data_IF_571164914671
#
_entry.id   IF_571164914671
#
_cell.length_a   1.000
_cell.length_b   1.000
_cell.length_c   1.000
_cell.angle_alpha   90.00
_cell.angle_beta   90.00
_cell.angle_gamma   90.00
#
_symmetry.space_group_name_H-M   'P 1'
#
loop_
_entity.id
_entity.type
_entity.pdbx_description
1 polymer ?
2 non-polymer ?
3 non-polymer ?
4 water ?
#
# COMPACT_ATOMS: atom_id res chain seq x y z
N UNK A 3 -22.50 5.99 -29.63
CA UNK A 3 -23.63 5.06 -29.80
C UNK A 3 -23.28 3.63 -29.42
N UNK A 4 -22.35 3.02 -30.14
CA UNK A 4 -21.83 1.72 -29.72
C UNK A 4 -20.87 1.89 -28.53
N UNK A 5 -20.84 0.89 -27.64
CA UNK A 5 -19.94 0.94 -26.48
C UNK A 5 -18.49 1.20 -26.87
N UNK A 6 -18.10 0.71 -28.04
CA UNK A 6 -16.72 0.88 -28.51
C UNK A 6 -16.39 2.35 -28.83
N UNK A 7 -17.32 3.05 -29.48
CA UNK A 7 -17.15 4.48 -29.73
C UNK A 7 -17.29 5.29 -28.44
N UNK A 8 -18.18 4.85 -27.55
CA UNK A 8 -18.31 5.46 -26.22
C UNK A 8 -16.98 5.38 -25.50
N UNK A 9 -16.40 4.19 -25.49
CA UNK A 9 -15.12 4.00 -24.85
C UNK A 9 -14.03 4.77 -25.56
N UNK A 10 -14.10 4.84 -26.88
CA UNK A 10 -13.13 5.62 -27.65
C UNK A 10 -13.19 7.10 -27.25
N UNK A 11 -14.39 7.59 -26.95
CA UNK A 11 -14.56 8.97 -26.54
C UNK A 11 -13.88 9.23 -25.19
N UNK A 12 -14.05 8.30 -24.25
CA UNK A 12 -13.41 8.39 -22.92
C UNK A 12 -11.89 8.24 -22.99
N UNK A 13 -11.42 7.26 -23.76
CA UNK A 13 -9.98 7.10 -23.96
C UNK A 13 -9.38 8.37 -24.57
N UNK A 14 -10.11 8.96 -25.52
CA UNK A 14 -9.70 10.21 -26.14
C UNK A 14 -9.66 11.32 -25.09
N UNK A 15 -10.68 11.37 -24.23
CA UNK A 15 -10.69 12.31 -23.11
C UNK A 15 -9.44 12.11 -22.25
N UNK A 16 -9.24 10.88 -21.81
CA UNK A 16 -8.08 10.52 -20.96
C UNK A 16 -6.77 10.96 -21.59
N UNK A 17 -6.58 10.59 -22.85
CA UNK A 17 -5.35 10.92 -23.58
C UNK A 17 -5.13 12.42 -23.56
N UNK A 18 -6.19 13.18 -23.80
CA UNK A 18 -6.12 14.64 -23.76
C UNK A 18 -5.74 15.18 -22.36
N UNK A 19 -6.17 14.51 -21.29
CA UNK A 19 -5.86 14.99 -19.94
C UNK A 19 -4.35 15.17 -19.75
N UNK A 20 -3.58 14.42 -20.54
CA UNK A 20 -2.13 14.48 -20.49
C UNK A 20 -1.55 15.87 -20.68
N UNK A 21 -2.13 16.65 -21.57
CA UNK A 21 -1.54 17.94 -21.93
C UNK A 21 -2.01 19.10 -21.06
N UNK A 22 -2.68 18.77 -19.96
CA UNK A 22 -3.22 19.79 -19.07
C UNK A 22 -2.28 20.15 -17.92
N UNK A 23 -2.47 21.36 -17.39
CA UNK A 23 -1.71 21.80 -16.22
C UNK A 23 -1.68 20.72 -15.13
N UNK A 24 -0.64 20.69 -14.29
CA UNK A 24 -0.57 19.69 -13.22
C UNK A 24 -1.52 19.96 -12.03
N UNK A 25 -2.22 21.09 -12.05
CA UNK A 25 -3.07 21.52 -10.92
C UNK A 25 -2.42 21.21 -9.56
N UNK A 26 -1.16 21.59 -9.44
CA UNK A 26 -0.48 21.58 -8.16
C UNK A 26 0.06 20.22 -7.75
N UNK A 27 -0.09 19.21 -8.60
CA UNK A 27 0.45 17.89 -8.29
C UNK A 27 1.84 17.64 -8.92
N UNK A 28 2.51 16.57 -8.49
CA UNK A 28 3.88 16.27 -8.96
C UNK A 28 3.93 15.65 -10.36
N UNK A 29 2.86 14.96 -10.75
CA UNK A 29 2.81 14.31 -12.06
C UNK A 29 1.58 14.79 -12.83
N UNK A 30 1.52 14.55 -14.13
CA UNK A 30 0.36 15.05 -14.90
C UNK A 30 -0.95 14.29 -14.55
N UNK A 31 -2.08 14.81 -15.03
CA UNK A 31 -3.39 14.26 -14.68
C UNK A 31 -3.63 12.87 -15.29
N UNK A 32 -3.15 12.67 -16.51
CA UNK A 32 -3.23 11.34 -17.10
C UNK A 32 -2.40 10.34 -16.26
N UNK A 33 -1.16 10.69 -15.96
CA UNK A 33 -0.31 9.85 -15.12
C UNK A 33 -0.97 9.50 -13.79
N UNK A 34 -1.52 10.51 -13.11
CA UNK A 34 -2.25 10.27 -11.87
C UNK A 34 -3.35 9.21 -12.05
N UNK A 35 -4.18 9.39 -13.08
CA UNK A 35 -5.22 8.40 -13.39
C UNK A 35 -4.64 7.01 -13.58
N UNK A 36 -3.63 6.88 -14.44
CA UNK A 36 -3.08 5.56 -14.76
C UNK A 36 -2.48 4.87 -13.53
N UNK A 37 -1.92 5.65 -12.61
CA UNK A 37 -1.29 5.02 -11.45
C UNK A 37 -2.34 4.39 -10.52
N UNK A 38 -3.42 5.13 -10.25
CA UNK A 38 -4.44 4.62 -9.36
C UNK A 38 -5.08 3.35 -9.93
N UNK A 39 -5.31 3.33 -11.24
CA UNK A 39 -5.89 2.17 -11.87
C UNK A 39 -4.93 0.99 -11.72
N UNK A 40 -3.64 1.27 -11.87
CA UNK A 40 -2.65 0.23 -11.73
C UNK A 40 -2.68 -0.37 -10.33
N UNK A 41 -2.53 0.49 -9.32
CA UNK A 41 -2.58 0.05 -7.93
C UNK A 41 -3.84 -0.74 -7.65
N UNK A 42 -4.95 -0.30 -8.22
CA UNK A 42 -6.22 -0.99 -8.04
C UNK A 42 -6.26 -2.38 -8.69
N UNK A 43 -5.82 -2.47 -9.94
CA UNK A 43 -5.89 -3.74 -10.63
C UNK A 43 -4.87 -4.72 -10.03
N UNK A 44 -3.65 -4.25 -9.81
CA UNK A 44 -2.58 -5.13 -9.33
C UNK A 44 -2.91 -5.67 -7.96
N UNK A 45 -3.94 -5.11 -7.32
CA UNK A 45 -4.27 -5.49 -5.96
C UNK A 45 -5.36 -6.55 -5.95
N UNK A 46 -5.84 -6.95 -7.12
CA UNK A 46 -6.92 -7.91 -7.19
C UNK A 46 -8.33 -7.34 -7.23
N UNK A 47 -8.47 -6.02 -7.08
CA UNK A 47 -9.80 -5.41 -7.03
C UNK A 47 -10.67 -5.77 -8.24
N UNK A 48 -11.98 -5.66 -8.07
CA UNK A 48 -12.92 -5.91 -9.16
C UNK A 48 -12.89 -4.78 -10.20
N UNK A 49 -13.43 -5.03 -11.38
CA UNK A 49 -13.34 -4.06 -12.47
C UNK A 49 -14.02 -2.72 -12.17
N UNK A 50 -15.14 -2.75 -11.46
CA UNK A 50 -15.78 -1.52 -11.07
C UNK A 50 -14.85 -0.65 -10.20
N UNK A 51 -14.08 -1.28 -9.31
CA UNK A 51 -13.12 -0.55 -8.48
C UNK A 51 -11.98 -0.01 -9.34
N UNK A 52 -11.54 -0.82 -10.29
CA UNK A 52 -10.44 -0.44 -11.15
C UNK A 52 -10.85 0.74 -12.04
N UNK A 53 -12.11 0.72 -12.46
CA UNK A 53 -12.61 1.77 -13.34
C UNK A 53 -12.81 3.04 -12.55
N UNK A 54 -13.38 2.90 -11.36
CA UNK A 54 -13.54 4.04 -10.48
C UNK A 54 -12.18 4.68 -10.16
N UNK A 55 -11.15 3.86 -9.97
CA UNK A 55 -9.81 4.38 -9.67
C UNK A 55 -9.23 5.13 -10.86
N UNK A 56 -9.37 4.55 -12.04
CA UNK A 56 -8.86 5.16 -13.27
C UNK A 56 -9.53 6.51 -13.59
N UNK A 57 -10.82 6.60 -13.31
CA UNK A 57 -11.61 7.72 -13.79
C UNK A 57 -12.00 8.71 -12.70
N UNK A 58 -11.53 8.48 -11.47
CA UNK A 58 -12.00 9.24 -10.32
C UNK A 58 -11.79 10.75 -10.43
N UNK A 59 -10.74 11.18 -11.13
CA UNK A 59 -10.50 12.62 -11.32
C UNK A 59 -10.88 13.16 -12.72
N UNK A 60 -11.71 12.41 -13.44
CA UNK A 60 -12.22 12.82 -14.75
C UNK A 60 -12.82 14.26 -14.75
N UNK A 61 -13.44 14.61 -13.63
CA UNK A 61 -14.23 15.84 -13.51
C UNK A 61 -13.41 17.13 -13.51
N UNK A 62 -12.10 16.99 -13.36
CA UNK A 62 -11.20 18.11 -13.46
C UNK A 62 -11.15 18.63 -14.91
N UNK A 63 -11.66 17.87 -15.88
CA UNK A 63 -11.51 18.29 -17.28
C UNK A 63 -12.60 17.91 -18.30
N UNK A 64 -13.50 17.00 -17.94
CA UNK A 64 -14.48 16.51 -18.92
C UNK A 64 -15.50 17.55 -19.40
N UNK A 65 -15.91 18.47 -18.54
CA UNK A 65 -16.88 19.49 -18.95
C UNK A 65 -16.34 20.91 -19.04
N UNK A 66 -15.33 21.19 -18.23
CA UNK A 66 -14.62 22.45 -18.25
C UNK A 66 -13.26 22.16 -17.66
N UNK A 67 -12.32 23.07 -17.87
CA UNK A 67 -11.03 22.95 -17.20
C UNK A 67 -10.80 24.23 -16.41
N UNK A 68 -11.79 24.60 -15.61
CA UNK A 68 -11.73 25.82 -14.81
C UNK A 68 -11.00 25.57 -13.49
N UNK A 69 -9.68 25.40 -13.55
CA UNK A 69 -8.86 25.03 -12.39
C UNK A 69 -8.78 26.13 -11.34
N UNK A 70 -9.18 27.33 -11.75
CA UNK A 70 -9.19 28.48 -10.86
C UNK A 70 -10.31 28.36 -9.81
N UNK A 71 -11.26 27.46 -10.05
CA UNK A 71 -12.36 27.24 -9.10
C UNK A 71 -11.82 27.01 -7.70
N UNK A 72 -10.88 26.07 -7.57
CA UNK A 72 -10.33 25.74 -6.27
C UNK A 72 -8.95 26.39 -6.17
N UNK A 73 -8.90 27.67 -6.52
CA UNK A 73 -7.70 28.47 -6.39
C UNK A 73 -6.54 27.91 -7.18
N UNK A 74 -6.84 27.42 -8.38
CA UNK A 74 -5.80 26.83 -9.22
C UNK A 74 -5.63 25.33 -9.09
N UNK A 75 -6.26 24.71 -8.09
CA UNK A 75 -6.04 23.27 -7.82
C UNK A 75 -7.18 22.32 -8.25
N UNK A 76 -8.05 22.76 -9.14
CA UNK A 76 -9.02 21.85 -9.67
C UNK A 76 -10.38 22.46 -9.90
N UNK A 77 -11.26 21.64 -10.47
CA UNK A 77 -12.56 22.11 -10.86
C UNK A 77 -13.53 21.90 -9.71
N UNK A 78 -14.47 22.85 -9.60
CA UNK A 78 -15.48 22.81 -8.58
C UNK A 78 -16.24 21.47 -8.66
N UNK A 79 -16.49 20.85 -7.51
CA UNK A 79 -17.10 19.52 -7.41
C UNK A 79 -16.73 18.55 -8.53
N UNK A 80 -15.44 18.50 -8.85
CA UNK A 80 -14.92 17.55 -9.84
C UNK A 80 -15.43 16.12 -9.60
N UNK A 81 -15.58 15.72 -8.35
CA UNK A 81 -16.06 14.36 -8.07
C UNK A 81 -17.49 14.18 -8.62
N UNK A 82 -18.33 15.17 -8.42
CA UNK A 82 -19.70 15.07 -8.89
C UNK A 82 -19.77 15.23 -10.41
N UNK A 83 -18.89 16.05 -10.95
CA UNK A 83 -18.90 16.32 -12.38
C UNK A 83 -18.61 15.03 -13.11
N UNK A 84 -17.48 14.41 -12.76
CA UNK A 84 -17.08 13.15 -13.38
C UNK A 84 -18.12 12.06 -13.15
N UNK A 85 -18.60 11.93 -11.92
CA UNK A 85 -19.62 10.95 -11.60
C UNK A 85 -20.86 11.08 -12.51
N UNK A 86 -21.40 12.30 -12.64
CA UNK A 86 -22.54 12.54 -13.54
C UNK A 86 -22.22 12.32 -15.02
N UNK A 87 -21.02 12.68 -15.44
CA UNK A 87 -20.59 12.41 -16.81
C UNK A 87 -20.69 10.90 -17.12
N UNK A 88 -20.17 10.07 -16.21
CA UNK A 88 -20.17 8.64 -16.44
C UNK A 88 -21.58 8.03 -16.38
N UNK A 89 -22.41 8.51 -15.44
CA UNK A 89 -23.79 8.07 -15.39
C UNK A 89 -24.39 8.34 -16.75
N UNK A 90 -23.95 9.45 -17.36
CA UNK A 90 -24.43 9.84 -18.68
C UNK A 90 -24.01 8.85 -19.75
N UNK A 91 -22.76 8.40 -19.68
CA UNK A 91 -22.24 7.49 -20.68
C UNK A 91 -22.82 6.07 -20.52
N UNK A 92 -23.41 5.79 -19.36
CA UNK A 92 -23.96 4.47 -19.10
C UNK A 92 -23.26 3.63 -18.04
N UNK A 93 -22.31 4.22 -17.31
CA UNK A 93 -21.62 3.49 -16.23
C UNK A 93 -22.50 3.12 -15.05
N UNK A 94 -22.10 2.07 -14.32
CA UNK A 94 -22.87 1.60 -13.17
C UNK A 94 -23.00 2.65 -12.08
N UNK A 95 -24.09 2.58 -11.33
CA UNK A 95 -24.31 3.50 -10.22
C UNK A 95 -23.23 3.28 -9.16
N UNK A 96 -22.74 2.05 -9.09
CA UNK A 96 -21.64 1.73 -8.20
C UNK A 96 -20.37 2.51 -8.52
N UNK A 97 -19.95 2.48 -9.79
CA UNK A 97 -18.77 3.23 -10.19
C UNK A 97 -19.00 4.70 -9.84
N UNK A 98 -20.17 5.19 -10.21
CA UNK A 98 -20.49 6.60 -10.04
C UNK A 98 -20.43 7.00 -8.58
N UNK A 99 -21.00 6.18 -7.71
CA UNK A 99 -21.01 6.51 -6.28
C UNK A 99 -19.61 6.47 -5.67
N UNK A 100 -18.80 5.49 -6.07
CA UNK A 100 -17.39 5.46 -5.67
C UNK A 100 -16.62 6.72 -6.08
N UNK A 101 -16.83 7.17 -7.31
CA UNK A 101 -16.16 8.38 -7.79
C UNK A 101 -16.66 9.59 -7.00
N UNK A 102 -17.97 9.68 -6.83
CA UNK A 102 -18.60 10.80 -6.14
C UNK A 102 -18.17 10.87 -4.69
N UNK A 103 -17.72 9.75 -4.14
CA UNK A 103 -17.39 9.66 -2.73
C UNK A 103 -15.93 9.85 -2.42
N UNK A 104 -15.09 9.94 -3.45
CA UNK A 104 -13.65 10.01 -3.19
C UNK A 104 -13.27 11.30 -2.46
N UNK A 105 -14.12 12.32 -2.56
CA UNK A 105 -13.85 13.59 -1.85
C UNK A 105 -14.36 13.51 -0.42
N UNK A 106 -15.58 13.01 -0.26
CA UNK A 106 -16.07 12.69 1.08
C UNK A 106 -15.04 11.86 1.85
N UNK A 107 -14.42 10.90 1.16
CA UNK A 107 -13.46 10.01 1.81
C UNK A 107 -12.32 10.81 2.40
N UNK A 108 -11.88 11.83 1.66
CA UNK A 108 -10.82 12.71 2.12
C UNK A 108 -11.29 13.50 3.34
N UNK A 109 -12.52 14.00 3.26
CA UNK A 109 -13.06 14.82 4.33
C UNK A 109 -13.16 13.97 5.59
N UNK A 110 -13.58 12.72 5.39
CA UNK A 110 -13.69 11.77 6.49
C UNK A 110 -12.34 11.54 7.16
N UNK A 111 -11.41 10.94 6.44
CA UNK A 111 -10.09 10.59 6.96
C UNK A 111 -9.41 11.74 7.70
N UNK A 112 -9.65 12.96 7.23
CA UNK A 112 -9.03 14.14 7.82
C UNK A 112 -9.63 14.44 9.20
N UNK A 113 -10.93 14.23 9.34
CA UNK A 113 -11.60 14.36 10.62
C UNK A 113 -11.26 13.19 11.56
N UNK A 114 -10.87 12.05 10.98
CA UNK A 114 -10.67 10.82 11.75
C UNK A 114 -9.22 10.34 11.85
N UNK A 115 -8.25 11.21 11.61
CA UNK A 115 -6.86 10.80 11.63
C UNK A 115 -5.92 11.92 12.05
N UNK A 118 -3.32 12.64 9.29
CA UNK A 118 -3.64 12.27 7.92
C UNK A 118 -3.54 13.47 7.01
N UNK A 119 -3.84 14.64 7.56
CA UNK A 119 -3.69 15.90 6.86
C UNK A 119 -2.26 16.08 6.36
N UNK A 120 -1.32 15.42 7.04
CA UNK A 120 0.07 15.43 6.59
C UNK A 120 0.30 14.44 5.45
N UNK A 121 -0.48 13.35 5.42
CA UNK A 121 -0.42 12.40 4.31
C UNK A 121 -0.98 12.96 2.99
N UNK A 122 -1.57 14.15 3.06
CA UNK A 122 -2.16 14.81 1.90
C UNK A 122 -1.15 15.58 1.05
N UNK A 123 -1.27 15.47 -0.27
CA UNK A 123 -0.46 16.31 -1.14
C UNK A 123 -0.81 17.76 -0.82
N UNK A 124 0.05 18.70 -1.19
CA UNK A 124 -0.22 20.12 -0.98
C UNK A 124 -1.51 20.54 -1.68
N UNK A 125 -1.71 20.02 -2.89
CA UNK A 125 -2.93 20.31 -3.63
C UNK A 125 -4.17 19.83 -2.89
N UNK A 126 -4.15 18.61 -2.36
CA UNK A 126 -5.34 18.04 -1.75
C UNK A 126 -5.78 18.77 -0.47
N UNK A 127 -4.80 19.07 0.38
CA UNK A 127 -5.07 19.84 1.60
C UNK A 127 -5.81 21.12 1.22
N UNK A 128 -5.32 21.80 0.18
CA UNK A 128 -5.88 23.07 -0.28
C UNK A 128 -7.30 22.95 -0.82
N UNK A 129 -7.59 21.87 -1.55
CA UNK A 129 -8.92 21.73 -2.15
C UNK A 129 -9.97 21.44 -1.10
N UNK A 130 -9.54 20.84 0.02
CA UNK A 130 -10.45 20.58 1.13
C UNK A 130 -11.28 21.83 1.53
N UNK A 131 -10.70 23.02 1.34
CA UNK A 131 -11.34 24.28 1.76
C UNK A 131 -12.27 24.84 0.67
N UNK A 132 -12.50 24.02 -0.36
CA UNK A 132 -13.49 24.28 -1.40
C UNK A 132 -14.46 23.10 -1.49
N UNK A 133 -14.41 22.22 -0.50
CA UNK A 133 -15.17 20.97 -0.53
C UNK A 133 -16.02 20.75 0.72
N UNK A 134 -15.97 21.72 1.64
CA UNK A 134 -16.75 21.65 2.86
C UNK A 134 -15.88 21.37 4.08
N UNK A 135 -14.57 21.26 3.87
CA UNK A 135 -13.64 21.05 4.97
C UNK A 135 -13.86 19.74 5.70
N UNK A 136 -13.27 19.63 6.91
CA UNK A 136 -13.40 18.44 7.76
C UNK A 136 -14.87 18.08 7.99
N UNK A 137 -15.19 16.81 7.85
CA UNK A 137 -16.51 16.34 8.20
C UNK A 137 -16.76 16.58 9.69
N UNK A 138 -17.93 17.12 10.03
CA UNK A 138 -18.33 17.24 11.44
C UNK A 138 -18.61 15.86 12.02
N UNK A 140 -21.26 13.57 12.88
CA UNK A 140 -22.54 13.87 12.23
C UNK A 140 -22.50 13.54 10.76
N UNK A 141 -21.65 14.25 10.02
CA UNK A 141 -21.35 13.90 8.65
C UNK A 141 -20.67 12.54 8.62
N UNK A 142 -19.74 12.33 9.55
CA UNK A 142 -19.02 11.06 9.66
C UNK A 142 -19.97 9.87 9.81
N UNK A 143 -21.14 10.12 10.40
CA UNK A 143 -22.12 9.07 10.65
C UNK A 143 -22.78 8.63 9.35
N UNK A 144 -23.28 9.60 8.60
CA UNK A 144 -23.89 9.34 7.30
C UNK A 144 -22.90 8.64 6.38
N UNK A 145 -21.66 9.12 6.35
CA UNK A 145 -20.62 8.55 5.49
C UNK A 145 -20.30 7.11 5.89
N UNK A 146 -20.17 6.88 7.20
CA UNK A 146 -19.95 5.53 7.71
C UNK A 146 -21.16 4.63 7.41
N UNK A 147 -22.33 5.23 7.27
CA UNK A 147 -23.54 4.48 6.96
C UNK A 147 -23.67 4.17 5.46
N UNK A 148 -22.61 4.43 4.70
CA UNK A 148 -22.62 4.14 3.27
C UNK A 148 -22.28 2.67 3.01
N UNK A 149 -23.02 2.05 2.08
CA UNK A 149 -22.75 0.67 1.69
C UNK A 149 -21.29 0.50 1.19
N UNK A 150 -20.82 1.49 0.42
CA UNK A 150 -19.50 1.42 -0.22
C UNK A 150 -18.41 2.08 0.63
N UNK A 151 -18.69 2.23 1.92
CA UNK A 151 -17.83 2.97 2.84
C UNK A 151 -16.36 2.54 2.77
N UNK A 152 -16.11 1.26 2.98
CA UNK A 152 -14.75 0.72 2.91
C UNK A 152 -14.19 0.89 1.51
N UNK A 153 -15.02 0.62 0.50
CA UNK A 153 -14.67 0.85 -0.89
C UNK A 153 -14.16 2.26 -1.15
N UNK A 154 -14.94 3.26 -0.76
CA UNK A 154 -14.54 4.65 -0.91
C UNK A 154 -13.19 4.93 -0.29
N UNK A 155 -12.97 4.41 0.93
CA UNK A 155 -11.70 4.62 1.60
C UNK A 155 -10.60 3.98 0.77
N UNK A 156 -10.93 2.86 0.15
CA UNK A 156 -9.95 2.14 -0.65
C UNK A 156 -9.53 2.97 -1.85
N UNK A 157 -10.53 3.43 -2.60
CA UNK A 157 -10.28 4.32 -3.72
C UNK A 157 -9.40 5.45 -3.26
N UNK A 158 -9.74 6.05 -2.12
CA UNK A 158 -9.01 7.22 -1.64
C UNK A 158 -7.55 6.88 -1.35
N UNK A 159 -7.33 5.66 -0.86
CA UNK A 159 -5.98 5.21 -0.52
C UNK A 159 -5.08 5.23 -1.74
N UNK A 160 -5.58 4.64 -2.83
CA UNK A 160 -4.85 4.61 -4.07
C UNK A 160 -4.66 6.00 -4.62
N UNK A 161 -5.68 6.85 -4.40
CA UNK A 161 -5.66 8.22 -4.87
C UNK A 161 -4.43 8.91 -4.26
N UNK A 162 -4.24 8.77 -2.95
CA UNK A 162 -3.09 9.42 -2.32
C UNK A 162 -1.76 8.79 -2.76
N UNK A 163 -1.80 7.54 -3.20
CA UNK A 163 -0.58 6.83 -3.62
C UNK A 163 -0.18 7.21 -5.06
N UNK A 164 -1.17 7.42 -5.92
CA UNK A 164 -0.93 7.70 -7.32
C UNK A 164 -0.26 9.04 -7.65
N UNK A 165 0.86 9.30 -6.97
CA UNK A 165 1.63 10.53 -7.19
C UNK A 165 3.12 10.25 -7.38
N UNK A 166 3.47 9.02 -7.74
CA UNK A 166 4.88 8.61 -7.82
C UNK A 166 5.55 9.16 -9.07
N UNK A 167 6.63 9.91 -8.87
CA UNK A 167 7.46 10.36 -9.97
C UNK A 167 8.26 9.19 -10.51
N UNK A 168 8.42 9.16 -11.83
CA UNK A 168 9.23 8.13 -12.50
C UNK A 168 8.69 6.72 -12.27
N UNK A 169 7.42 6.50 -12.63
CA UNK A 169 6.83 5.17 -12.55
C UNK A 169 6.08 4.82 -13.83
N UNK A 170 6.49 3.73 -14.46
CA UNK A 170 5.85 3.27 -15.70
C UNK A 170 4.64 2.40 -15.38
N UNK A 171 3.51 2.72 -16.00
CA UNK A 171 2.28 1.96 -15.79
C UNK A 171 1.51 1.82 -17.11
N UNK A 172 0.66 0.81 -17.22
CA UNK A 172 -0.07 0.62 -18.49
C UNK A 172 -0.88 1.84 -18.90
N UNK A 173 -0.91 2.16 -20.19
CA UNK A 173 -1.66 3.29 -20.70
C UNK A 173 -3.17 3.08 -20.76
N UNK A 174 -3.89 4.09 -21.25
CA UNK A 174 -5.36 4.04 -21.28
C UNK A 174 -5.89 2.84 -22.06
N UNK A 175 -5.24 2.46 -23.14
CA UNK A 175 -5.78 1.40 -24.01
C UNK A 175 -5.86 0.07 -23.25
N UNK A 176 -4.95 -0.12 -22.30
CA UNK A 176 -4.92 -1.30 -21.45
C UNK A 176 -6.29 -1.55 -20.81
N UNK A 177 -7.07 -0.48 -20.70
CA UNK A 177 -8.36 -0.51 -20.02
C UNK A 177 -9.56 -0.53 -20.98
N UNK A 178 -9.30 -0.56 -22.27
CA UNK A 178 -10.38 -0.44 -23.23
C UNK A 178 -11.38 -1.59 -23.12
N UNK A 179 -10.86 -2.82 -23.12
CA UNK A 179 -11.75 -3.98 -23.07
C UNK A 179 -12.57 -3.93 -21.79
N UNK A 180 -11.90 -3.51 -20.72
CA UNK A 180 -12.54 -3.47 -19.41
C UNK A 180 -13.72 -2.49 -19.40
N UNK A 181 -13.56 -1.33 -20.05
CA UNK A 181 -14.64 -0.33 -20.08
C UNK A 181 -15.85 -0.78 -20.92
N UNK A 182 -15.57 -1.31 -22.10
CA UNK A 182 -16.60 -1.83 -22.99
C UNK A 182 -17.49 -2.87 -22.32
N UNK A 183 -16.88 -3.83 -21.62
CA UNK A 183 -17.63 -4.88 -20.92
C UNK A 183 -18.54 -4.29 -19.86
N UNK A 184 -18.01 -3.30 -19.15
CA UNK A 184 -18.75 -2.61 -18.12
C UNK A 184 -19.99 -1.98 -18.73
N UNK A 185 -19.81 -1.33 -19.87
CA UNK A 185 -20.90 -0.65 -20.58
C UNK A 185 -22.00 -1.63 -21.03
N UNK A 186 -21.63 -2.70 -21.72
CA UNK A 186 -22.60 -3.72 -22.11
C UNK A 186 -23.34 -4.27 -20.89
N UNK A 187 -22.60 -4.55 -19.82
CA UNK A 187 -23.20 -4.89 -18.53
C UNK A 187 -24.12 -3.75 -18.08
N UNK B 2 -9.99 -22.97 14.25
CA UNK B 2 -11.15 -22.22 14.72
C UNK B 2 -11.49 -21.07 13.79
N UNK B 3 -12.76 -20.68 13.78
CA UNK B 3 -13.19 -19.48 13.08
C UNK B 3 -12.43 -18.27 13.63
N UNK B 4 -12.15 -18.26 14.92
CA UNK B 4 -11.33 -17.21 15.50
C UNK B 4 -9.94 -17.12 14.83
N UNK B 5 -9.26 -18.27 14.75
CA UNK B 5 -7.91 -18.33 14.18
C UNK B 5 -7.92 -17.92 12.73
N UNK B 6 -8.97 -18.34 12.04
CA UNK B 6 -9.13 -18.05 10.63
C UNK B 6 -9.31 -16.54 10.42
N UNK B 7 -10.06 -15.89 11.30
CA UNK B 7 -10.23 -14.44 11.22
C UNK B 7 -8.96 -13.69 11.56
N UNK B 8 -8.26 -14.15 12.59
CA UNK B 8 -6.95 -13.60 12.94
C UNK B 8 -6.06 -13.61 11.71
N UNK B 9 -6.02 -14.75 11.03
CA UNK B 9 -5.17 -14.92 9.86
C UNK B 9 -5.65 -14.01 8.74
N UNK B 10 -6.97 -13.86 8.63
CA UNK B 10 -7.55 -13.01 7.60
C UNK B 10 -7.17 -11.55 7.78
N UNK B 11 -7.11 -11.10 9.02
CA UNK B 11 -6.69 -9.72 9.30
C UNK B 11 -5.19 -9.59 9.00
N UNK B 12 -4.40 -10.58 9.41
CA UNK B 12 -2.99 -10.61 9.02
C UNK B 12 -2.79 -10.55 7.50
N UNK B 13 -3.50 -11.41 6.76
CA UNK B 13 -3.42 -11.40 5.31
C UNK B 13 -3.88 -10.07 4.71
N UNK B 14 -4.87 -9.42 5.34
CA UNK B 14 -5.27 -8.11 4.85
C UNK B 14 -4.17 -7.06 5.04
N UNK B 15 -3.47 -7.12 6.17
CA UNK B 15 -2.35 -6.21 6.39
C UNK B 15 -1.30 -6.50 5.32
N UNK B 16 -0.92 -7.77 5.17
CA UNK B 16 0.02 -8.16 4.12
C UNK B 16 -0.39 -7.63 2.74
N UNK B 17 -1.68 -7.70 2.43
CA UNK B 17 -2.17 -7.22 1.12
C UNK B 17 -2.06 -5.70 1.01
N UNK B 18 -2.35 -5.00 2.10
CA UNK B 18 -2.18 -3.55 2.11
C UNK B 18 -0.74 -3.19 1.78
N UNK B 19 0.21 -3.95 2.35
CA UNK B 19 1.61 -3.55 2.34
C UNK B 19 2.20 -3.49 0.94
N UNK B 20 1.46 -4.04 -0.03
CA UNK B 20 1.92 -4.07 -1.42
C UNK B 20 2.09 -2.64 -1.95
N UNK B 21 1.32 -1.72 -1.39
CA UNK B 21 1.39 -0.28 -1.74
C UNK B 21 2.38 0.52 -0.89
N UNK B 22 3.22 -0.19 -0.14
CA UNK B 22 4.31 0.45 0.59
C UNK B 22 5.61 0.13 -0.11
N UNK B 23 6.48 1.12 -0.27
CA UNK B 23 7.82 0.83 -0.80
C UNK B 23 8.69 0.14 0.26
N UNK B 24 9.64 -0.68 -0.20
CA UNK B 24 10.72 -1.20 0.65
C UNK B 24 12.04 -0.92 -0.06
N UNK B 25 12.10 -1.40 -1.30
CA UNK B 25 13.24 -1.21 -2.20
C UNK B 25 14.56 -0.90 -1.50
N UNK B 29 11.78 -2.91 -4.52
CA UNK B 29 10.58 -3.73 -4.54
C UNK B 29 9.66 -3.33 -3.40
N UNK B 30 8.39 -3.71 -3.49
CA UNK B 30 7.45 -3.30 -2.45
C UNK B 30 7.50 -4.20 -1.21
N UNK B 31 6.88 -3.74 -0.13
CA UNK B 31 6.93 -4.46 1.15
C UNK B 31 6.41 -5.89 1.05
N UNK B 32 5.33 -6.08 0.28
CA UNK B 32 4.73 -7.38 0.18
C UNK B 32 5.63 -8.34 -0.58
N UNK B 33 6.15 -7.89 -1.73
CA UNK B 33 7.10 -8.71 -2.46
C UNK B 33 8.26 -9.14 -1.55
N UNK B 34 8.80 -8.16 -0.81
CA UNK B 34 9.86 -8.45 0.17
C UNK B 34 9.47 -9.62 1.05
N UNK B 35 8.41 -9.45 1.81
CA UNK B 35 7.96 -10.47 2.75
C UNK B 35 7.78 -11.81 2.08
N UNK B 36 7.08 -11.83 0.95
CA UNK B 36 6.81 -13.09 0.25
C UNK B 36 8.08 -13.79 -0.21
N UNK B 37 9.11 -13.00 -0.55
CA UNK B 37 10.37 -13.58 -1.03
C UNK B 37 11.08 -14.30 0.11
N UNK B 38 11.13 -13.64 1.27
CA UNK B 38 11.73 -14.22 2.44
C UNK B 38 11.02 -15.54 2.82
N UNK B 39 9.70 -15.50 2.94
CA UNK B 39 8.90 -16.67 3.22
C UNK B 39 9.26 -17.81 2.24
N UNK B 40 9.35 -17.47 0.97
CA UNK B 40 9.65 -18.44 -0.08
C UNK B 40 11.05 -19.06 0.07
N UNK B 41 12.05 -18.22 0.33
CA UNK B 41 13.42 -18.69 0.53
C UNK B 41 13.46 -19.66 1.71
N UNK B 42 12.76 -19.27 2.77
CA UNK B 42 12.73 -20.07 3.98
C UNK B 42 12.06 -21.42 3.76
N UNK B 43 10.91 -21.44 3.09
CA UNK B 43 10.23 -22.72 2.86
C UNK B 43 10.97 -23.61 1.86
N UNK B 44 11.42 -23.03 0.75
CA UNK B 44 12.22 -23.76 -0.24
C UNK B 44 13.46 -24.42 0.39
N UNK B 45 13.99 -23.80 1.43
CA UNK B 45 15.22 -24.29 2.05
C UNK B 45 14.96 -25.44 3.03
N UNK B 46 13.69 -25.77 3.25
CA UNK B 46 13.35 -26.83 4.20
C UNK B 46 13.29 -26.38 5.65
N UNK B 47 13.21 -25.08 5.89
CA UNK B 47 13.16 -24.56 7.25
C UNK B 47 11.85 -24.95 7.91
N UNK B 48 11.81 -24.96 9.24
CA UNK B 48 10.54 -25.27 9.93
C UNK B 48 9.48 -24.17 9.78
N UNK B 49 8.25 -24.45 10.20
CA UNK B 49 7.15 -23.51 10.00
C UNK B 49 7.36 -22.20 10.75
N UNK B 50 7.95 -22.27 11.94
CA UNK B 50 8.19 -21.04 12.70
C UNK B 50 9.20 -20.13 12.02
N UNK B 51 10.21 -20.73 11.40
CA UNK B 51 11.19 -20.00 10.62
C UNK B 51 10.51 -19.39 9.40
N UNK B 52 9.66 -20.16 8.74
CA UNK B 52 8.99 -19.65 7.55
C UNK B 52 8.10 -18.48 7.97
N UNK B 53 7.36 -18.66 9.05
CA UNK B 53 6.47 -17.61 9.51
C UNK B 53 7.25 -16.37 9.94
N UNK B 54 8.35 -16.56 10.68
CA UNK B 54 9.16 -15.41 11.11
C UNK B 54 9.68 -14.68 9.87
N UNK B 55 10.07 -15.45 8.87
CA UNK B 55 10.54 -14.87 7.61
C UNK B 55 9.44 -14.03 6.92
N UNK B 56 8.26 -14.61 6.78
CA UNK B 56 7.12 -13.90 6.20
C UNK B 56 6.83 -12.60 6.94
N UNK B 57 6.91 -12.65 8.26
CA UNK B 57 6.33 -11.58 9.08
C UNK B 57 7.34 -10.65 9.75
N UNK B 58 8.61 -10.74 9.38
CA UNK B 58 9.65 -10.06 10.15
C UNK B 58 9.53 -8.53 10.08
N UNK B 59 8.99 -8.03 8.97
CA UNK B 59 8.82 -6.59 8.78
C UNK B 59 7.39 -6.10 8.99
N UNK B 60 6.56 -6.91 9.63
CA UNK B 60 5.19 -6.55 9.91
C UNK B 60 5.07 -5.18 10.57
N UNK B 61 6.03 -4.89 11.44
CA UNK B 61 6.00 -3.67 12.24
C UNK B 61 6.04 -2.42 11.41
N UNK B 62 6.48 -2.55 10.16
CA UNK B 62 6.49 -1.41 9.26
C UNK B 62 5.08 -0.97 8.86
N UNK B 63 4.08 -1.83 9.08
CA UNK B 63 2.77 -1.56 8.49
C UNK B 63 1.58 -2.11 9.26
N UNK B 64 1.79 -2.66 10.44
CA UNK B 64 0.68 -3.28 11.16
C UNK B 64 -0.07 -2.30 12.07
N UNK B 65 0.55 -1.15 12.32
CA UNK B 65 -0.10 -0.09 13.07
C UNK B 65 0.07 1.27 12.40
N UNK B 67 1.71 3.52 9.76
CA UNK B 67 2.92 3.35 8.95
C UNK B 67 3.76 4.63 8.87
N UNK B 68 4.35 5.04 9.99
CA UNK B 68 5.14 6.27 10.04
C UNK B 68 6.59 6.10 9.58
N UNK B 69 6.78 5.87 8.27
CA UNK B 69 8.10 5.66 7.70
C UNK B 69 9.06 6.82 7.90
N UNK B 70 8.50 7.98 8.22
CA UNK B 70 9.28 9.17 8.53
C UNK B 70 10.24 8.85 9.67
N UNK B 71 9.72 8.16 10.69
CA UNK B 71 10.49 7.78 11.86
C UNK B 71 11.96 7.61 11.55
N UNK B 72 12.27 6.60 10.76
CA UNK B 72 13.65 6.26 10.51
C UNK B 72 14.15 6.91 9.22
N UNK B 73 14.08 8.25 9.19
CA UNK B 73 14.57 9.02 8.08
C UNK B 73 13.83 8.73 6.78
N UNK B 74 12.53 8.46 6.89
CA UNK B 74 11.74 8.08 5.74
C UNK B 74 11.99 6.66 5.30
N UNK B 75 12.75 5.91 6.08
CA UNK B 75 13.07 4.52 5.72
C UNK B 75 12.36 3.47 6.58
N UNK B 76 11.43 3.88 7.43
CA UNK B 76 10.68 2.91 8.20
C UNK B 76 10.24 3.32 9.59
N UNK B 77 9.44 2.44 10.18
CA UNK B 77 8.85 2.63 11.51
C UNK B 77 9.83 2.26 12.63
N UNK B 78 9.90 3.14 13.63
CA UNK B 78 10.85 2.94 14.71
C UNK B 78 10.55 1.68 15.49
N UNK B 79 11.59 0.91 15.77
CA UNK B 79 11.43 -0.35 16.49
C UNK B 79 10.47 -1.28 15.79
N UNK B 80 10.48 -1.27 14.46
CA UNK B 80 9.55 -2.09 13.70
C UNK B 80 9.66 -3.56 14.12
N UNK B 81 10.87 -3.99 14.47
CA UNK B 81 11.06 -5.37 14.90
C UNK B 81 10.25 -5.69 16.15
N UNK B 82 10.24 -4.77 17.10
CA UNK B 82 9.49 -4.95 18.35
C UNK B 82 7.99 -4.76 18.12
N UNK B 83 7.64 -3.76 17.34
CA UNK B 83 6.26 -3.51 17.03
C UNK B 83 5.62 -4.76 16.39
N UNK B 84 6.30 -5.33 15.40
CA UNK B 84 5.79 -6.51 14.71
C UNK B 84 5.66 -7.69 15.65
N UNK B 85 6.67 -7.91 16.47
CA UNK B 85 6.72 -9.09 17.32
C UNK B 85 5.67 -9.06 18.44
N UNK B 86 5.42 -7.85 18.96
CA UNK B 86 4.44 -7.65 20.03
C UNK B 86 3.01 -7.80 19.50
N UNK B 87 2.81 -7.42 18.24
CA UNK B 87 1.55 -7.59 17.53
C UNK B 87 1.20 -9.07 17.36
N UNK B 88 2.22 -9.90 17.09
CA UNK B 88 1.99 -11.33 16.91
C UNK B 88 1.82 -12.07 18.24
N UNK B 89 2.55 -11.62 19.26
CA UNK B 89 2.34 -12.11 20.62
C UNK B 89 0.88 -11.85 21.00
N UNK B 90 0.39 -10.67 20.66
CA UNK B 90 -0.99 -10.29 20.91
C UNK B 90 -1.99 -11.19 20.20
N UNK B 91 -1.68 -11.55 18.96
CA UNK B 91 -2.53 -12.47 18.19
C UNK B 91 -2.45 -13.89 18.70
N UNK B 92 -1.39 -14.22 19.45
CA UNK B 92 -1.20 -15.58 19.92
C UNK B 92 -0.07 -16.38 19.29
N UNK B 93 0.75 -15.76 18.44
CA UNK B 93 1.92 -16.49 17.89
C UNK B 93 2.91 -16.90 18.98
N UNK B 94 3.79 -17.84 18.67
CA UNK B 94 4.69 -18.37 19.69
C UNK B 94 5.81 -17.38 20.04
N UNK B 95 6.42 -17.59 21.21
CA UNK B 95 7.51 -16.74 21.65
C UNK B 95 8.74 -16.95 20.76
N UNK B 96 8.97 -18.18 20.32
CA UNK B 96 10.05 -18.42 19.38
C UNK B 96 9.94 -17.53 18.15
N UNK B 97 8.73 -17.44 17.59
CA UNK B 97 8.53 -16.63 16.39
C UNK B 97 8.68 -15.14 16.71
N UNK B 98 8.12 -14.71 17.84
CA UNK B 98 8.29 -13.31 18.28
C UNK B 98 9.78 -12.94 18.40
N UNK B 99 10.55 -13.79 19.07
CA UNK B 99 11.97 -13.50 19.28
C UNK B 99 12.77 -13.54 17.98
N UNK B 100 12.38 -14.40 17.04
CA UNK B 100 13.06 -14.42 15.75
C UNK B 100 12.85 -13.07 15.05
N UNK B 101 11.62 -12.56 15.10
CA UNK B 101 11.31 -11.31 14.43
C UNK B 101 12.02 -10.17 15.14
N UNK B 102 11.88 -10.17 16.45
CA UNK B 102 12.48 -9.17 17.31
C UNK B 102 14.00 -9.16 17.16
N UNK B 103 14.58 -10.29 16.75
CA UNK B 103 16.03 -10.45 16.67
C UNK B 103 16.62 -10.19 15.29
N UNK B 104 15.78 -9.89 14.30
CA UNK B 104 16.28 -9.63 12.96
C UNK B 104 17.04 -8.32 12.84
N UNK B 105 16.75 -7.36 13.70
CA UNK B 105 17.50 -6.12 13.70
C UNK B 105 18.81 -6.30 14.50
N UNK B 106 18.72 -7.06 15.58
CA UNK B 106 19.90 -7.38 16.36
C UNK B 106 20.88 -8.18 15.51
N UNK B 107 20.35 -9.08 14.66
CA UNK B 107 21.18 -9.81 13.72
C UNK B 107 21.98 -8.86 12.82
N UNK B 108 21.33 -7.84 12.30
CA UNK B 108 22.00 -6.84 11.47
C UNK B 108 23.12 -6.15 12.25
N UNK B 109 22.81 -5.68 13.46
CA UNK B 109 23.80 -5.00 14.27
C UNK B 109 25.00 -5.89 14.62
N UNK B 110 24.74 -7.18 14.79
CA UNK B 110 25.82 -8.13 15.06
C UNK B 110 26.70 -8.32 13.82
N UNK B 111 26.10 -8.65 12.69
CA UNK B 111 26.83 -8.88 11.45
C UNK B 111 27.66 -7.66 11.04
N UNK B 112 27.12 -6.46 11.24
CA UNK B 112 27.86 -5.25 10.88
C UNK B 112 29.10 -5.07 11.77
N UNK B 113 29.01 -5.47 13.04
CA UNK B 113 30.17 -5.38 13.92
C UNK B 113 31.10 -6.58 13.74
N UNK B 114 30.66 -7.59 12.99
CA UNK B 114 31.52 -8.74 12.74
C UNK B 114 32.46 -8.52 11.56
N UNK B 115 31.98 -7.79 10.56
CA UNK B 115 32.79 -7.44 9.40
C UNK B 115 32.21 -6.19 8.75
N UNK B 116 33.01 -5.14 8.59
CA UNK B 116 32.49 -3.89 8.06
C UNK B 116 32.10 -4.05 6.59
N UNK B 117 32.55 -5.15 6.00
CA UNK B 117 32.17 -5.47 4.63
C UNK B 117 30.66 -5.71 4.52
N UNK B 118 30.04 -6.11 5.63
CA UNK B 118 28.61 -6.43 5.64
C UNK B 118 27.74 -5.22 5.32
N UNK B 119 28.23 -4.01 5.63
CA UNK B 119 27.48 -2.80 5.31
C UNK B 119 27.13 -2.79 3.82
N UNK B 120 28.01 -3.36 3.03
CA UNK B 120 27.83 -3.41 1.57
C UNK B 120 26.58 -4.20 1.17
N UNK B 121 26.32 -5.29 1.87
CA UNK B 121 25.20 -6.15 1.53
C UNK B 121 23.87 -5.47 1.86
N UNK B 122 23.95 -4.34 2.56
CA UNK B 122 22.76 -3.65 3.02
C UNK B 122 22.25 -2.67 1.97
N UNK B 123 20.94 -2.55 1.84
CA UNK B 123 20.33 -1.47 1.07
C UNK B 123 20.64 -0.15 1.75
N UNK B 124 20.56 0.94 1.01
CA UNK B 124 20.79 2.25 1.60
C UNK B 124 19.80 2.45 2.73
N UNK B 125 18.57 1.98 2.52
CA UNK B 125 17.54 1.97 3.55
C UNK B 125 18.03 1.30 4.83
N UNK B 126 18.63 0.12 4.69
CA UNK B 126 19.06 -0.64 5.86
C UNK B 126 20.31 -0.07 6.51
N UNK B 127 21.16 0.58 5.73
CA UNK B 127 22.32 1.28 6.30
C UNK B 127 21.88 2.51 7.10
N UNK B 128 20.77 3.12 6.70
CA UNK B 128 20.29 4.32 7.39
C UNK B 128 19.57 3.92 8.66
N UNK B 129 18.74 2.89 8.56
CA UNK B 129 17.92 2.48 9.70
C UNK B 129 18.79 2.02 10.86
N UNK B 130 19.98 1.53 10.50
CA UNK B 130 20.95 1.07 11.47
C UNK B 130 21.34 2.21 12.42
N UNK B 131 21.25 3.44 11.91
CA UNK B 131 21.56 4.64 12.70
C UNK B 131 20.38 5.13 13.56
N UNK B 132 19.31 4.36 13.57
CA UNK B 132 18.18 4.60 14.45
C UNK B 132 17.98 3.37 15.32
N UNK B 133 18.90 2.41 15.21
CA UNK B 133 18.75 1.12 15.88
C UNK B 133 19.89 0.87 16.87
N UNK B 134 20.75 1.86 17.09
CA UNK B 134 21.83 1.71 18.05
C UNK B 134 23.17 1.43 17.40
N UNK B 135 23.20 1.42 16.07
CA UNK B 135 24.44 1.17 15.35
C UNK B 135 25.01 -0.22 15.60
N UNK B 136 26.25 -0.45 15.15
CA UNK B 136 26.89 -1.76 15.32
C UNK B 136 27.02 -2.16 16.80
N UNK B 137 27.00 -3.46 17.09
CA UNK B 137 27.14 -3.91 18.47
C UNK B 137 28.56 -3.73 18.98
N UNK B 138 28.68 -3.46 20.28
CA UNK B 138 29.97 -3.48 20.94
C UNK B 138 30.22 -4.89 21.46
N UNK B 139 31.33 -5.08 22.15
CA UNK B 139 31.75 -6.42 22.54
C UNK B 139 30.76 -7.05 23.51
N UNK B 140 30.26 -6.27 24.46
CA UNK B 140 29.31 -6.78 25.44
C UNK B 140 28.00 -7.25 24.81
N UNK B 141 27.53 -6.49 23.83
CA UNK B 141 26.31 -6.83 23.10
C UNK B 141 26.51 -8.09 22.27
N UNK B 142 27.64 -8.18 21.58
CA UNK B 142 27.94 -9.33 20.75
C UNK B 142 27.93 -10.61 21.56
N UNK B 143 28.60 -10.59 22.70
CA UNK B 143 28.68 -11.77 23.57
C UNK B 143 27.32 -12.16 24.09
N UNK B 144 26.45 -11.17 24.30
CA UNK B 144 25.09 -11.45 24.75
C UNK B 144 24.25 -12.09 23.63
N UNK B 145 24.37 -11.52 22.43
CA UNK B 145 23.66 -12.03 21.26
C UNK B 145 24.11 -13.45 20.89
N UNK B 146 25.40 -13.72 21.06
CA UNK B 146 25.96 -15.04 20.78
C UNK B 146 25.39 -16.11 21.71
N UNK B 147 25.00 -15.71 22.91
CA UNK B 147 24.49 -16.67 23.88
C UNK B 147 23.04 -17.06 23.65
N UNK B 148 22.32 -16.29 22.83
CA UNK B 148 20.93 -16.62 22.52
C UNK B 148 20.85 -18.04 21.98
N UNK B 149 19.87 -18.79 22.49
CA UNK B 149 19.62 -20.13 21.98
C UNK B 149 19.16 -20.07 20.52
N UNK B 150 18.68 -18.90 20.07
CA UNK B 150 18.25 -18.76 18.67
C UNK B 150 19.23 -17.98 17.79
N UNK B 151 20.45 -17.82 18.30
CA UNK B 151 21.49 -17.07 17.59
C UNK B 151 21.59 -17.43 16.10
N UNK B 152 21.87 -18.68 15.77
CA UNK B 152 21.98 -19.11 14.36
C UNK B 152 20.69 -18.87 13.57
N UNK B 153 19.55 -19.19 14.15
CA UNK B 153 18.28 -18.92 13.49
C UNK B 153 18.10 -17.42 13.19
N UNK B 154 18.48 -16.56 14.13
CA UNK B 154 18.40 -15.11 13.90
C UNK B 154 19.23 -14.65 12.71
N UNK B 155 20.42 -15.21 12.59
CA UNK B 155 21.29 -14.88 11.48
C UNK B 155 20.67 -15.38 10.18
N UNK B 156 20.02 -16.54 10.23
CA UNK B 156 19.41 -17.12 9.03
C UNK B 156 18.27 -16.21 8.50
N UNK B 157 17.41 -15.74 9.39
CA UNK B 157 16.37 -14.77 9.06
C UNK B 157 16.95 -13.57 8.32
N UNK B 158 18.02 -13.00 8.89
CA UNK B 158 18.61 -11.80 8.31
C UNK B 158 19.22 -12.06 6.93
N UNK B 159 19.79 -13.26 6.75
CA UNK B 159 20.30 -13.66 5.44
C UNK B 159 19.19 -13.62 4.38
N UNK B 160 18.05 -14.25 4.67
CA UNK B 160 16.93 -14.20 3.75
C UNK B 160 16.45 -12.76 3.55
N UNK B 161 16.41 -12.01 4.64
CA UNK B 161 16.06 -10.59 4.65
C UNK B 161 16.87 -9.83 3.59
N UNK B 162 18.18 -9.97 3.65
CA UNK B 162 19.05 -9.24 2.74
C UNK B 162 18.89 -9.73 1.31
N UNK B 163 18.53 -10.99 1.14
CA UNK B 163 18.35 -11.59 -0.19
C UNK B 163 16.99 -11.23 -0.82
N UNK B 164 16.04 -10.84 0.01
CA UNK B 164 14.67 -10.58 -0.42
C UNK B 164 14.45 -9.28 -1.17
N UNK B 165 15.17 -9.10 -2.27
CA UNK B 165 15.12 -7.87 -3.02
C UNK B 165 15.18 -8.17 -4.52
N UNK B 166 14.85 -9.40 -4.89
CA UNK B 166 14.99 -9.85 -6.27
C UNK B 166 13.89 -9.25 -7.14
N UNK B 167 14.26 -8.72 -8.31
CA UNK B 167 13.29 -8.15 -9.23
C UNK B 167 12.57 -9.24 -10.03
N UNK B 168 11.28 -9.02 -10.28
CA UNK B 168 10.52 -9.91 -11.16
C UNK B 168 10.67 -11.37 -10.73
N UNK B 169 10.53 -11.63 -9.44
CA UNK B 169 10.56 -13.00 -8.98
C UNK B 169 9.15 -13.42 -8.61
N UNK B 170 8.63 -14.47 -9.25
CA UNK B 170 7.29 -14.94 -8.92
C UNK B 170 7.35 -15.91 -7.74
N UNK B 171 6.61 -15.59 -6.68
CA UNK B 171 6.61 -16.39 -5.46
C UNK B 171 5.17 -16.60 -5.00
N UNK B 172 4.91 -17.62 -4.16
CA UNK B 172 3.54 -17.85 -3.66
C UNK B 172 2.99 -16.64 -2.90
N UNK B 173 1.68 -16.41 -3.01
CA UNK B 173 1.06 -15.23 -2.39
C UNK B 173 0.67 -15.52 -0.96
N UNK B 174 0.14 -14.52 -0.25
CA UNK B 174 -0.18 -14.62 1.18
C UNK B 174 -1.01 -15.85 1.54
N UNK B 175 -2.00 -16.13 0.71
CA UNK B 175 -2.91 -17.25 0.94
C UNK B 175 -2.20 -18.59 1.08
N UNK B 176 -1.08 -18.72 0.36
CA UNK B 176 -0.29 -19.94 0.47
C UNK B 176 0.04 -20.27 1.91
N UNK B 177 0.16 -19.25 2.74
CA UNK B 177 0.64 -19.41 4.10
C UNK B 177 -0.47 -19.51 5.17
N UNK B 178 -1.73 -19.42 4.74
CA UNK B 178 -2.83 -19.39 5.71
C UNK B 178 -2.89 -20.66 6.57
N UNK B 179 -2.77 -21.81 5.93
CA UNK B 179 -2.80 -23.08 6.65
C UNK B 179 -1.71 -23.13 7.70
N UNK B 180 -0.49 -22.79 7.29
CA UNK B 180 0.63 -22.74 8.21
C UNK B 180 0.29 -21.82 9.39
N UNK B 181 -0.24 -20.65 9.08
CA UNK B 181 -0.56 -19.66 10.11
C UNK B 181 -1.66 -20.14 11.06
N UNK B 182 -2.78 -20.61 10.50
CA UNK B 182 -3.87 -21.16 11.30
C UNK B 182 -3.41 -22.31 12.19
N UNK B 183 -2.64 -23.23 11.62
CA UNK B 183 -2.09 -24.34 12.41
C UNK B 183 -1.14 -23.84 13.50
N UNK B 184 -0.37 -22.80 13.19
CA UNK B 184 0.51 -22.24 14.20
C UNK B 184 -0.29 -21.70 15.39
N UNK B 185 -1.33 -20.91 15.10
CA UNK B 185 -2.13 -20.31 16.15
C UNK B 185 -2.71 -21.40 17.03
N UNK B 186 -3.12 -22.49 16.38
CA UNK B 186 -3.70 -23.64 17.05
C UNK B 186 -2.70 -24.26 18.03
N UNK B 187 -1.42 -24.02 17.78
CA UNK B 187 -0.32 -24.44 18.66
C UNK B 187 0.01 -25.92 18.51
X LIG C 1 -7.07 11.94 -7.45
X LIG D 1 -10.01 14.13 -6.72
X LIG E 1 -9.45 17.22 -4.24
X LIG E 1 -8.79 15.90 -4.48
X LIG E 1 -9.93 14.94 -4.57
X LIG E 1 -8.06 15.62 -3.21
X LIG E 1 -7.67 15.84 -5.91
X LIG E 1 -8.41 15.63 -7.06
X LIG E 1 -6.89 17.12 -5.95
X LIG E 1 -5.89 17.07 -6.99
X LIG E 1 -7.06 15.10 -5.80
X LIG E 1 -8.56 14.77 -7.16
X LIG E 1 -6.46 17.25 -5.09
X LIG E 1 -7.50 17.86 -6.12
X LIG E 1 -5.32 16.39 -6.81
X LIG E 1 -6.29 16.93 -7.78
X LIG E 1 -5.44 17.86 -7.00
X LIG F 1 13.13 -7.04 5.82
X LIG G 1 13.39 -5.12 9.11
X LIG H 1 15.96 -1.95 9.50
X LIG H 1 15.75 -3.14 8.62
X LIG H 1 15.39 -4.24 9.55
X LIG H 1 17.08 -3.45 8.04
X LIG H 1 14.48 -2.97 7.31
X LIG H 1 13.30 -3.55 7.72
X LIG H 1 14.28 -1.55 6.97
X LIG H 1 14.02 -1.51 5.56
X LIG H 1 14.80 -3.45 6.52
X LIG H 1 13.24 -4.36 7.40
X LIG H 1 15.09 -1.04 7.18
X LIG H 1 13.53 -1.20 7.46
X LIG H 1 14.74 -1.85 5.11
X LIG H 1 13.29 -2.01 5.37
X LIG H 1 13.88 -0.66 5.30
#
# INVERSE_FOLDING_TARGET
MSLSNSSKVSVLISLLEKSRDLDYIGEAINQLEHSLQCAYFAQRSGADNEMVLAALLHDLGHYCNDTSFEDMGGYGVWQHEKVGADYLRGLGFSERVACLIEGHVAAKRYLVSSKASYLKNLSDASRKTLEYQGGPMDEGERRLFEEREDFKDCLKIRAWDEKGKQTDLKVPGPEHYRKMMEEHLSENQNHHHHHH
MSLSNSSKVSVLISLLEKSRDLDYIGEAINQLEHSLQCAYFAQRSGADNEMVLAALLHDLGHYCNDTSFEDMGGYGVWQHEKVGADYLRGLGFSERVACLIEGHVAAKRYLVSSKASYLKNLSDASRKTLEYQGGPMDEGERRLFEEREDFKDCLKIRAWDEKGKQTDLKVPGPEHYRKMMEEHLSENQNHHHHHH
FE FE
FE FE
ODV OAD PAH OAE OAB CAG OAC CAF NAA HAG HAC HAF HAH HAI HAJ HAA
FE FE
FE FE
ODV OAD PAH OAE OAB CAG OAC CAF NAA HAG HAC HAF HAH HAI HAJ HAA
#
